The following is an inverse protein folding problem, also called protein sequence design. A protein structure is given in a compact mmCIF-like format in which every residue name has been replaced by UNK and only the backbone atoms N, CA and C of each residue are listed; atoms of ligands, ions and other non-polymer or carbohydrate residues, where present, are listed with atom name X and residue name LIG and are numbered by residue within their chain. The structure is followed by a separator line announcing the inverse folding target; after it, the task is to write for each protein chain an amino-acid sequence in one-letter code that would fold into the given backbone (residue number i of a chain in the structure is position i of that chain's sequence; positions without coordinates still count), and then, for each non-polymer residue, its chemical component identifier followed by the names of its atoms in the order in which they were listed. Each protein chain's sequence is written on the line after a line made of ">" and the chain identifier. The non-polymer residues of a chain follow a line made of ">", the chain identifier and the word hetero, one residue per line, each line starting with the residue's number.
data_IF_524850943602
#
_entry.id   IF_524850943602
#
_cell.length_a   1.000
_cell.length_b   1.000
_cell.length_c   1.000
_cell.angle_alpha   90.00
_cell.angle_beta   90.00
_cell.angle_gamma   90.00
#
_symmetry.space_group_name_H-M   'P 1'
#
loop_
_entity.id
_entity.type
_entity.pdbx_description
1 polymer ?
#
# COMPACT_ATOMS: atom_id res chain seq x y z
N UNK A 1 -4.16 8.30 -16.92
CA UNK A 1 -4.36 9.04 -15.86
C UNK A 1 -3.26 8.69 -14.54
N UNK A 2 -3.00 9.58 -13.85
CA UNK A 2 -1.92 9.11 -12.50
C UNK A 2 -2.91 8.67 -11.54
N UNK A 3 -2.48 7.60 -10.71
CA UNK A 3 -3.14 6.95 -9.36
C UNK A 3 -2.11 7.66 -8.20
N UNK A 4 -0.82 8.00 -8.41
CA UNK A 4 -0.25 8.84 -7.58
C UNK A 4 0.92 9.44 -8.02
N UNK A 5 1.09 11.28 -7.54
CA UNK A 5 1.96 11.91 -8.27
C UNK A 5 2.78 12.53 -6.78
N UNK A 6 4.01 12.17 -7.07
CA UNK A 6 4.86 12.90 -5.83
C UNK A 6 6.02 14.06 -6.70
N UNK A 7 5.97 15.22 -6.62
CA UNK A 7 6.59 16.17 -7.56
C UNK A 7 7.68 17.11 -5.83
N UNK A 8 9.00 17.34 -6.42
CA UNK A 8 9.97 17.57 -5.93
C UNK A 8 9.83 17.29 -3.92
N UNK A 9 9.31 16.24 -3.74
CA UNK A 9 8.99 15.85 -2.40
C UNK A 9 10.19 15.76 -1.52
N UNK A 10 10.31 16.55 -0.80
CA UNK A 10 11.52 16.05 0.25
C UNK A 10 11.03 16.00 1.58
N UNK A 11 11.55 15.43 2.44
CA UNK A 11 11.21 15.06 4.01
C UNK A 11 12.66 15.11 4.53
N UNK A 12 12.55 15.81 5.76
CA UNK A 12 13.53 15.98 6.85
C UNK A 12 12.54 15.77 8.43
N UNK A 13 13.74 14.77 8.80
CA UNK A 13 13.15 14.40 10.32
C UNK A 13 13.92 14.94 11.08
N UNK A 14 13.44 15.93 12.36
CA UNK A 14 14.04 16.50 13.06
C UNK A 14 14.99 15.88 14.32
N UNK A 15 15.98 16.27 14.45
CA UNK A 15 17.51 15.95 15.24
C UNK A 15 18.31 16.41 15.53
N UNK A 16 19.61 15.67 15.60
CA UNK A 16 20.67 17.24 15.90
C UNK A 16 21.80 16.38 15.12
N UNK A 17 21.92 16.15 14.21
CA UNK A 17 21.89 17.20 12.96
C UNK A 17 20.49 16.36 12.43
N UNK A 18 19.44 17.51 11.70
CA UNK A 18 18.12 16.81 11.19
C UNK A 18 18.84 15.61 10.15
N UNK A 19 17.88 14.97 9.64
CA UNK A 19 17.76 13.69 8.93
C UNK A 19 17.07 13.72 7.54
N UNK A 20 18.01 13.87 7.10
CA UNK A 20 16.91 14.19 5.24
C UNK A 20 16.71 12.64 4.58
N UNK A 21 15.17 12.41 4.71
CA UNK A 21 15.24 11.04 4.52
C UNK A 21 14.40 11.07 3.03
N UNK A 22 14.04 12.62 2.37
CA UNK A 22 13.82 12.27 0.94
C UNK A 22 14.08 13.67 0.59
N UNK A 23 15.00 13.74 -0.69
CA UNK A 23 15.30 15.19 -1.40
C UNK A 23 15.36 15.05 -2.81
N UNK A 24 14.04 15.63 -2.96
CA UNK A 24 13.13 16.36 -4.09
C UNK A 24 13.14 15.56 -4.82
N UNK A 25 12.12 14.03 -4.42
CA UNK A 25 11.83 12.68 -5.29
C UNK A 25 10.58 13.25 -6.06
N UNK A 26 10.37 13.00 -7.18
CA UNK A 26 9.35 12.81 -8.59
C UNK A 26 9.21 11.82 -9.06
N UNK A 27 8.69 11.30 -8.98
CA UNK A 27 7.53 9.94 -9.18
C UNK A 27 6.31 9.97 -9.47
N UNK A 28 5.56 9.91 -10.43
CA UNK A 28 4.79 9.19 -11.14
C UNK A 28 4.17 7.80 -11.50
N UNK A 29 2.93 7.03 -10.69
CA UNK A 29 2.46 6.37 -11.32
C UNK A 29 1.43 6.09 -11.51
N UNK A 30 1.08 5.62 -12.62
CA UNK A 30 0.03 5.54 -13.98
C UNK A 30 -1.14 4.59 -13.00
N UNK A 31 -2.65 5.12 -13.60
CA UNK A 31 -3.19 3.74 -13.17
C UNK A 31 -2.52 2.47 -13.93
N UNK A 32 -3.15 1.29 -13.05
CA UNK A 32 -2.70 -0.20 -13.55
C UNK A 32 -1.73 -0.67 -13.51
N UNK A 33 -0.52 0.22 -12.92
CA UNK A 33 0.84 -0.30 -12.81
C UNK A 33 1.34 -0.81 -11.42
N UNK A 34 2.11 -1.66 -11.88
CA UNK A 34 2.91 -2.50 -10.95
C UNK A 34 4.24 -1.97 -10.75
N UNK A 35 4.52 -1.60 -9.79
CA UNK A 35 5.63 -0.87 -9.40
C UNK A 35 6.42 -0.86 -8.19
N UNK A 36 7.55 -1.36 -8.62
CA UNK A 36 8.21 -2.02 -7.02
C UNK A 36 9.46 -0.71 -6.88
N UNK A 37 9.89 -0.12 -5.32
CA UNK A 37 10.74 0.78 -4.91
C UNK A 37 11.17 -0.50 -3.81
N UNK A 38 12.94 -0.47 -4.55
CA UNK A 38 13.88 -0.65 -3.90
C UNK A 38 15.10 -0.11 -3.08
N UNK A 39 16.01 -0.81 -2.55
CA UNK A 39 17.01 0.04 -2.27
C UNK A 39 17.59 -0.37 -0.96
N UNK A 40 18.92 0.20 -0.42
CA UNK A 40 19.16 -0.50 1.05
C UNK A 40 18.59 0.32 1.97
N UNK A 41 18.42 -0.32 3.71
CA UNK A 41 18.19 -0.05 4.81
C UNK A 41 18.33 1.67 4.99
N UNK A 42 17.43 2.12 5.40
CA UNK A 42 18.03 3.79 5.22
C UNK A 42 17.56 4.56 4.17
N UNK A 43 17.16 3.96 2.97
CA UNK A 43 17.43 5.04 1.78
C UNK A 43 16.04 5.55 1.69
N UNK A 44 15.05 5.76 2.20
CA UNK A 44 13.91 6.65 2.42
C UNK A 44 12.30 6.13 2.14
N UNK A 45 12.53 4.61 1.75
CA UNK A 45 11.34 3.85 1.15
C UNK A 45 10.17 3.98 1.94
N UNK A 46 10.27 3.79 3.28
CA UNK A 46 9.20 3.40 4.34
C UNK A 46 8.77 4.84 4.29
N UNK A 47 9.48 6.05 4.14
CA UNK A 47 9.11 7.69 4.09
C UNK A 47 8.10 7.58 3.01
N UNK A 48 8.90 7.37 1.83
CA UNK A 48 7.94 7.18 0.56
C UNK A 48 7.05 7.29 0.69
N UNK A 49 6.83 5.69 1.24
CA UNK A 49 5.10 5.03 0.98
C UNK A 49 4.32 6.18 2.07
N UNK A 50 5.49 6.09 3.16
CA UNK A 50 3.99 6.91 4.38
C UNK A 50 3.67 8.21 3.38
N UNK A 51 4.74 9.26 3.08
CA UNK A 51 4.06 10.29 2.19
C UNK A 51 2.95 9.88 1.07
N UNK A 52 3.20 9.33 0.47
CA UNK A 52 2.21 8.24 -0.82
C UNK A 52 1.02 8.08 -0.31
N UNK A 53 1.34 7.53 1.30
CA UNK A 53 -0.15 7.22 2.07
C UNK A 53 -0.80 8.33 2.58
N UNK A 54 -0.38 9.73 2.31
CA UNK A 54 -1.12 10.41 3.44
C UNK A 54 -0.80 10.22 4.76
N UNK A 55 0.05 9.31 5.09
CA UNK A 55 0.31 9.00 6.71
C UNK A 55 1.65 10.04 7.63
N UNK A 56 2.26 10.76 6.82
CA UNK A 56 3.39 11.77 6.45
C UNK A 56 3.12 12.86 6.19
N UNK A 57 3.49 14.15 6.22
CA UNK A 57 3.21 15.06 5.62
C UNK A 57 4.98 15.04 4.54
N UNK A 58 5.11 15.65 3.38
CA UNK A 58 6.63 15.94 3.06
C UNK A 58 6.37 17.21 3.61
N UNK A 59 8.14 17.65 4.08
CA UNK A 59 8.28 19.34 3.85
C UNK A 59 8.29 20.20 3.03
N UNK A 60 9.08 19.59 2.09
CA UNK A 60 8.72 20.07 1.08
C UNK A 60 8.18 19.69 -0.23
N UNK A 61 7.99 20.21 -1.67
CA UNK A 61 7.30 19.54 -3.09
C UNK A 61 5.76 19.29 -2.41
N UNK A 62 4.68 18.56 -2.98
CA UNK A 62 3.59 18.09 -3.50
C UNK A 62 3.33 16.69 -3.94
N UNK A 63 2.22 16.39 -3.25
CA UNK A 63 1.90 14.83 -3.72
C UNK A 63 0.22 15.31 -4.20
N UNK A 64 -0.05 14.02 -5.16
CA UNK A 64 -1.76 14.05 -5.55
C UNK A 64 -1.75 12.68 -5.50
N UNK A 65 -2.95 11.97 -5.16
CA UNK A 65 -3.29 11.02 -5.25
C UNK A 65 -4.64 11.01 -6.22
N UNK A 66 -4.86 10.22 -7.43
CA UNK A 66 -5.86 10.26 -8.09
C UNK A 66 -6.48 11.40 -8.68
N UNK A 67 -5.10 12.48 -8.89
CA UNK A 67 -5.43 13.86 -9.58
C UNK A 67 -5.81 14.52 -8.23
N UNK A 68 -6.31 14.41 -7.02
CA UNK A 68 -6.39 14.97 -6.19
C UNK A 68 -5.00 15.48 -5.14
N UNK A 69 -4.82 16.84 -5.29
CA UNK A 69 -3.85 17.58 -4.37
C UNK A 69 -4.32 17.23 -3.22
N UNK A 70 -3.14 17.05 -1.88
CA UNK A 70 -3.64 16.59 -0.63
C UNK A 70 -2.56 17.61 0.10
N UNK A 71 -1.27 18.02 -0.52
CA UNK A 71 -1.03 19.21 0.25
C UNK A 71 -1.77 19.95 0.70
N UNK A 72 -1.71 21.07 2.37
CA UNK A 72 -2.56 21.45 2.63
C UNK A 72 -4.04 21.23 3.45
N UNK A 73 -4.18 19.86 3.20
CA UNK A 73 -5.62 19.51 3.93
C UNK A 73 -5.20 18.90 4.74
N UNK A 74 -6.84 19.02 5.76
CA UNK A 74 -6.40 18.97 7.31
C UNK A 74 -6.80 17.35 7.93
N UNK A 75 -6.43 16.68 8.64
CA UNK A 75 -6.24 15.76 9.02
C UNK A 75 -7.90 14.86 8.54
N UNK A 76 -8.61 15.51 9.00
CA UNK A 76 -10.09 14.78 8.68
C UNK A 76 -10.41 14.72 7.34
N UNK A 77 -9.87 15.52 6.34
CA UNK A 77 -9.97 15.28 4.68
C UNK A 77 -9.00 14.38 4.59
N UNK A 78 -7.58 13.74 4.72
CA UNK A 78 -6.59 13.19 4.54
C UNK A 78 -7.48 11.69 4.90
N UNK A 79 -7.75 11.62 6.30
CA UNK A 79 -8.53 10.32 6.13
C UNK A 79 -9.89 9.90 5.68
N UNK A 80 -10.31 10.72 4.69
CA UNK A 80 -11.18 10.77 3.86
C UNK A 80 -10.55 10.33 2.21
N UNK A 81 -9.43 10.66 2.37
CA UNK A 81 -8.71 10.61 1.14
C UNK A 81 -7.85 9.04 1.39
N UNK A 82 -7.56 8.37 2.29
CA UNK A 82 -7.49 7.40 2.49
C UNK A 82 -8.04 6.25 2.74
N UNK A 83 -9.03 6.46 3.41
CA UNK A 83 -10.09 5.70 3.27
C UNK A 83 -11.20 5.23 2.08
N UNK A 84 -10.91 6.09 0.87
CA UNK A 84 -11.15 6.43 -0.31
C UNK A 84 -10.62 5.75 -1.16
N UNK A 85 -9.70 6.23 -1.13
CA UNK A 85 -8.47 6.30 -2.36
C UNK A 85 -7.22 5.20 -2.39
N UNK A 86 -7.21 5.10 -1.20
CA UNK A 86 -5.31 4.42 -0.36
C UNK A 86 -5.74 3.06 0.16
N UNK A 87 -5.30 1.82 -0.39
CA UNK A 87 -4.99 0.90 0.36
C UNK A 87 -3.86 0.45 1.15
N UNK A 88 -3.68 -0.12 2.60
CA UNK A 88 -2.69 -0.23 2.59
C UNK A 88 -2.25 -2.03 3.09
N UNK A 89 -1.32 -2.39 2.60
CA UNK A 89 -0.78 -3.67 3.10
C UNK A 89 0.68 -3.63 3.87
N UNK A 90 0.85 -4.11 4.61
CA UNK A 90 2.03 -4.35 5.97
C UNK A 90 2.64 -5.12 5.93
N UNK A 91 3.95 -5.28 5.98
CA UNK A 91 4.26 -6.59 6.92
C UNK A 91 3.96 -7.48 8.23
N UNK A 92 3.23 -6.43 8.80
CA UNK A 92 2.80 -7.41 10.14
C UNK A 92 1.27 -6.79 9.31
N UNK A 93 0.72 -7.55 9.47
CA UNK A 93 -0.86 -8.04 9.06
C UNK A 93 -1.94 -6.60 9.58
N UNK A 94 -1.25 -6.18 11.14
CA UNK A 94 -2.25 -5.46 11.80
C UNK A 94 -3.65 -5.39 11.79
N UNK A 95 -4.07 -7.32 11.61
CA UNK A 95 -5.65 -7.18 11.85
C UNK A 95 -5.68 -7.48 13.40
N UNK A 96 -7.24 -7.06 13.71
CA UNK A 96 -7.79 -7.03 15.16
C UNK A 96 -7.79 -8.27 15.43
N UNK A 97 -7.18 -9.03 16.60
CA UNK A 97 -7.22 -10.26 17.05
C UNK A 97 -8.80 -10.45 17.30
N UNK A 98 -9.05 -10.29 17.49
CA UNK A 98 -10.79 -10.07 18.41
C UNK A 98 -12.17 -10.40 17.66
N UNK A 99 -11.75 -9.70 16.19
CA UNK A 99 -12.86 -9.24 14.85
C UNK A 99 -12.46 -10.84 13.83
N UNK A 100 -13.53 -11.22 13.13
CA UNK A 100 -13.38 -12.41 12.31
C UNK A 100 -12.86 -11.73 10.91
N UNK A 101 -11.91 -12.04 10.09
CA UNK A 101 -11.56 -11.86 8.76
C UNK A 101 -12.64 -10.95 7.96
N UNK A 102 -13.74 -11.65 7.86
CA UNK A 102 -14.98 -10.74 7.47
C UNK A 102 -15.30 -8.98 8.04
N UNK A 103 -15.34 -8.73 9.36
CA UNK A 103 -15.19 -7.62 9.96
C UNK A 103 -13.81 -6.69 10.18
N UNK A 104 -12.83 -7.48 9.74
CA UNK A 104 -11.12 -6.85 9.75
C UNK A 104 -11.16 -6.23 8.27
N UNK A 105 -11.88 -7.31 7.77
CA UNK A 105 -11.98 -6.47 6.04
C UNK A 105 -12.76 -5.34 6.20
N UNK A 106 -14.15 -5.16 6.75
CA UNK A 106 -15.00 -4.60 7.14
C UNK A 106 -14.99 -3.12 7.45
N UNK A 107 -13.66 -3.26 8.62
CA UNK A 107 -13.24 -1.77 9.07
C UNK A 107 -12.48 -1.09 8.10
N UNK A 108 -11.99 -1.22 6.90
CA UNK A 108 -11.54 -0.28 5.96
C UNK A 108 -12.71 0.86 5.41
N UNK A 109 -14.17 0.03 5.60
CA UNK A 109 -14.96 0.91 4.82
C UNK A 109 -15.83 1.73 6.31
N UNK A 110 -15.39 1.63 7.08
CA UNK A 110 -16.12 2.27 8.20
C UNK A 110 -16.48 3.76 8.67
N UNK A 111 -14.81 4.87 7.54
CA UNK A 111 -14.88 5.84 7.39
C UNK A 111 -15.58 6.74 6.02
N UNK A 112 -16.25 5.28 5.12
CA UNK A 112 -16.90 5.84 4.12
C UNK A 112 -18.80 5.80 4.49
N UNK A 113 -19.27 6.50 3.86
CA UNK A 113 -20.82 6.89 4.19
C UNK A 113 -21.86 5.42 3.74
N UNK A 114 -21.19 4.29 4.09
CA UNK A 114 -22.02 3.15 3.58
C UNK A 114 -22.65 2.14 4.76
N UNK A 115 -23.76 2.18 4.48
CA UNK A 115 -24.63 0.93 5.06
C UNK A 115 -23.93 -0.28 5.83
N UNK A 116 -23.94 -0.64 6.72
CA UNK A 116 -23.43 -1.58 7.59
C UNK A 116 -23.57 -2.84 6.76
N UNK A 117 -24.80 -3.43 6.09
CA UNK A 117 -25.34 -4.67 5.19
C UNK A 117 -24.24 -4.47 3.99
N UNK A 118 -24.01 -3.24 2.84
CA UNK A 118 -22.95 -2.90 2.11
C UNK A 118 -21.54 -2.89 2.87
N UNK A 119 -21.27 -2.33 3.40
CA UNK A 119 -20.23 -2.77 4.47
C UNK A 119 -19.39 -4.41 4.23
N UNK A 120 -20.79 -5.42 4.60
CA UNK A 120 -20.12 -6.46 4.65
C UNK A 120 -19.82 -7.59 3.81
N UNK A 121 -21.28 -6.72 2.37
CA UNK A 121 -21.32 -7.78 1.37
C UNK A 121 -19.62 -6.86 0.70
N UNK A 122 -19.58 -5.83 0.35
CA UNK A 122 -17.77 -5.64 0.23
C UNK A 122 -16.75 -6.03 0.47
N UNK A 123 -17.02 -6.54 2.11
CA UNK A 123 -15.77 -7.60 2.54
C UNK A 123 -15.99 -8.70 2.00
N UNK A 124 -17.13 -9.44 2.04
CA UNK A 124 -16.97 -10.78 1.36
C UNK A 124 -16.76 -10.56 0.20
N UNK A 125 -16.88 -9.92 -0.89
CA UNK A 125 -16.64 -9.75 -1.92
C UNK A 125 -14.92 -9.91 -2.15
N UNK A 126 -14.62 -8.97 -1.17
CA UNK A 126 -12.86 -8.59 -1.19
C UNK A 126 -12.23 -9.67 -0.41
N UNK A 127 -12.82 -10.60 -0.17
CA UNK A 127 -12.50 -11.99 0.99
C UNK A 127 -12.54 -12.99 -0.42
N UNK A 128 -12.97 -12.60 -1.80
CA UNK A 128 -13.55 -13.68 -2.37
C UNK A 128 -12.40 -13.45 -3.65
N UNK A 129 -12.57 -12.53 -3.73
CA UNK A 129 -10.67 -12.23 -4.18
C UNK A 129 -9.84 -12.34 -4.48
N UNK A 130 -9.51 -12.48 -2.98
CA UNK A 130 -7.72 -13.43 -2.36
C UNK A 130 -7.96 -15.04 -1.60
N UNK A 131 -9.13 -15.71 -2.34
CA UNK A 131 -9.58 -17.10 -2.16
C UNK A 131 -9.95 -17.72 -0.94
N UNK A 132 -10.67 -16.70 0.00
CA UNK A 132 -10.42 -16.58 1.65
C UNK A 132 -12.20 -16.83 1.82
N UNK A 133 -13.29 -17.04 0.89
CA UNK A 133 -14.83 -17.14 0.86
C UNK A 133 -15.10 -18.04 2.06
N UNK A 134 -14.28 -19.11 2.28
CA UNK A 134 -14.17 -20.41 3.26
C UNK A 134 -13.88 -19.47 4.63
N UNK A 135 -13.18 -18.76 4.64
CA UNK A 135 -12.61 -18.24 6.05
C UNK A 135 -13.06 -16.67 7.05
N UNK A 136 -14.02 -16.40 6.03
CA UNK A 136 -14.97 -15.01 6.38
C UNK A 136 -15.65 -15.42 7.69
N UNK A 137 -15.47 -16.35 8.81
CA UNK A 137 -15.84 -16.59 9.68
C UNK A 137 -14.52 -16.51 11.34
N UNK A 138 -13.64 -16.68 10.13
CA UNK A 138 -12.47 -17.47 11.31
C UNK A 138 -11.85 -16.09 12.10
N UNK A 139 -10.91 -16.04 13.29
CA UNK A 139 -10.26 -14.64 13.82
C UNK A 139 -9.15 -15.21 13.17
N UNK A 140 -7.89 -14.12 13.63
CA UNK A 140 -6.47 -14.36 13.34
C UNK A 140 -5.84 -15.67 14.05
N UNK A 141 -6.05 -15.81 14.61
CA UNK A 141 -5.15 -16.91 15.84
C UNK A 141 -5.60 -18.27 15.06
N UNK A 142 -6.91 -18.18 13.99
CA UNK A 142 -7.14 -19.36 13.65
C UNK A 142 -6.93 -19.52 12.20
N UNK A 143 -6.18 -18.69 11.63
CA UNK A 143 -5.73 -18.38 10.50
C UNK A 143 -3.82 -18.54 10.38
N UNK A 144 -3.67 -19.33 9.03
CA UNK A 144 -2.22 -19.12 8.71
C UNK A 144 -1.25 -17.65 8.37
N UNK A 145 0.12 -16.70 8.74
CA UNK A 145 0.37 -16.25 8.35
C UNK A 145 0.08 -15.76 7.07
N UNK A 146 0.02 -16.54 5.84
CA UNK A 146 -0.72 -16.49 4.54
C UNK A 146 -1.91 -16.19 4.56
N UNK A 147 -2.73 -16.72 5.26
CA UNK A 147 -4.13 -16.13 5.33
C UNK A 147 -4.61 -14.55 6.06
N UNK A 148 -3.55 -14.68 7.07
CA UNK A 148 -3.82 -13.61 7.21
C UNK A 148 -3.23 -12.54 6.84
N UNK A 149 -1.94 -12.62 6.02
CA UNK A 149 -1.84 -11.48 4.62
C UNK A 149 -3.31 -11.31 3.57
N UNK A 150 -3.26 -12.28 3.31
CA UNK A 150 -4.88 -12.20 1.99
C UNK A 150 -5.77 -11.71 2.95
N UNK A 151 -6.08 -11.41 4.49
CA UNK A 151 -7.20 -10.81 4.70
C UNK A 151 -6.83 -9.39 4.81
N UNK A 152 -5.80 -8.93 4.87
CA UNK A 152 -4.76 -7.68 4.71
C UNK A 152 -4.82 -7.19 3.78
N UNK A 153 -5.15 -7.99 2.96
CA UNK A 153 -5.29 -7.35 1.22
C UNK A 153 -6.48 -7.31 0.48
N UNK A 154 -7.24 -8.58 1.19
CA UNK A 154 -8.62 -8.05 1.35
C UNK A 154 -9.31 -6.80 1.80
N UNK A 155 -8.91 -6.48 2.97
CA UNK A 155 -8.89 -5.43 3.49
C UNK A 155 -8.36 -4.29 2.59
N UNK A 156 -7.35 -3.98 2.29
CA UNK A 156 -7.33 -3.17 1.14
C UNK A 156 -7.71 -2.92 -0.34
N UNK A 157 -7.93 -4.04 -0.60
CA UNK A 157 -8.85 -3.81 -2.06
C UNK A 157 -10.51 -3.56 -1.75
N UNK A 158 -11.14 -3.58 -0.30
CA UNK A 158 -12.42 -3.78 -0.20
C UNK A 158 -13.42 -2.03 -0.63
N UNK A 159 -12.45 -1.13 -0.33
CA UNK A 159 -12.93 0.52 -0.97
C UNK A 159 -12.70 0.73 -2.38
N UNK A 160 -12.11 -0.48 -2.83
CA UNK A 160 -11.31 0.28 -4.21
C UNK A 160 -10.82 0.88 -4.65
N UNK A 161 -9.65 0.72 -3.72
CA UNK A 161 -8.69 2.28 -3.81
C UNK A 161 -8.04 2.74 -5.14
N UNK A 162 -7.66 3.72 -5.45
CA UNK A 162 -7.31 3.94 -6.48
C UNK A 162 -5.73 3.44 -6.94
N UNK A 163 -4.92 3.28 -5.74
CA UNK A 163 -3.62 2.67 -5.22
C UNK A 163 -3.31 1.56 -3.84
N UNK A 164 -2.72 0.18 -4.32
CA UNK A 164 -2.47 -0.41 -3.01
C UNK A 164 -0.94 0.14 -2.89
N UNK A 165 -1.15 0.62 -1.65
CA UNK A 165 0.46 0.81 -1.08
C UNK A 165 0.96 -0.65 -0.11
N UNK A 166 1.99 -1.27 -0.54
CA UNK A 166 2.43 -2.69 0.18
C UNK A 166 3.88 -2.19 0.87
N UNK A 167 3.81 -2.01 1.93
CA UNK A 167 5.04 -2.16 2.56
C UNK A 167 5.75 -3.29 3.03
N UNK A 168 6.84 -4.19 2.33
CA UNK A 168 7.52 -5.82 2.80
C UNK A 168 6.39 -6.78 2.75
N UNK A 169 5.36 -6.98 1.51
CA UNK A 169 3.90 -7.42 2.19
C UNK A 169 4.63 -8.98 2.33
N UNK A 170 5.82 -9.48 2.52
CA UNK A 170 6.08 -10.87 2.50
C UNK A 170 6.85 -11.07 3.11
N UNK A 171 7.12 -10.31 3.96
CA UNK A 171 9.04 -10.24 4.54
C UNK A 171 8.47 -10.73 5.97
N UNK A 172 7.27 -11.76 6.31
CA UNK A 172 7.34 -11.95 7.72
C UNK A 172 6.31 -13.59 7.42
N UNK A 173 6.33 -14.03 5.31
CA UNK A 173 6.10 -14.89 5.10
C UNK A 173 7.43 -16.09 5.48
N UNK A 174 7.45 -17.22 4.96
CA UNK A 174 7.99 -18.14 4.39
C UNK A 174 8.02 -18.42 2.70
N UNK A 175 9.30 -18.62 2.42
CA UNK A 175 9.54 -18.65 0.93
C UNK A 175 8.09 -18.69 0.11
N UNK A 176 7.41 -20.09 0.29
CA UNK A 176 6.13 -21.12 -0.97
C UNK A 176 4.77 -19.87 -0.52
N UNK A 177 4.65 -19.19 0.93
CA UNK A 177 3.58 -18.83 1.30
C UNK A 177 4.11 -17.01 0.39
N UNK A 178 5.09 -16.76 0.27
CA UNK A 178 5.58 -15.32 -0.57
C UNK A 178 5.05 -15.59 -1.34
N UNK A 179 5.52 -16.90 -2.47
CA UNK A 179 5.26 -17.12 -4.02
C UNK A 179 4.02 -16.78 -4.23
N UNK A 180 2.95 -17.66 -3.31
CA UNK A 180 1.51 -17.08 -2.99
C UNK A 180 0.89 -15.59 -3.34
N UNK A 181 1.37 -15.13 -2.06
CA UNK A 181 1.45 -13.61 -2.43
C UNK A 181 1.65 -12.97 -3.57
N UNK A 182 3.08 -12.76 -3.69
CA UNK A 182 3.51 -12.61 -4.81
C UNK A 182 2.35 -12.98 -6.33
N UNK A 183 2.32 -14.34 -6.72
CA UNK A 183 0.88 -14.38 -7.53
C UNK A 183 -0.14 -13.68 -7.59
N UNK A 184 -0.65 -13.42 -5.98
CA UNK A 184 -1.84 -13.06 -5.84
C UNK A 184 -1.83 -11.00 -6.26
N UNK A 185 -0.74 -10.80 -6.29
CA UNK A 185 -0.67 -9.49 -6.20
C UNK A 185 -0.44 -9.20 -7.88
N UNK A 186 0.47 -10.21 -8.37
CA UNK A 186 0.39 -9.83 -9.73
C UNK A 186 -1.03 -10.07 -10.36
N UNK A 187 -2.08 -11.54 -10.23
CA UNK A 187 -3.22 -11.01 -10.45
C UNK A 187 -4.03 -9.94 -10.32
N UNK A 188 -4.10 -9.61 -9.03
CA UNK A 188 -4.69 -8.02 -9.00
C UNK A 188 -4.48 -7.24 -9.82
N UNK A 189 -3.48 -7.01 -10.27
CA UNK A 189 -2.51 -5.74 -11.25
C UNK A 189 -2.85 -5.97 -12.77
N UNK A 190 -3.40 -7.88 -12.76
CA UNK A 190 -3.46 -7.89 -14.50
C UNK A 190 -5.24 -7.55 -14.47
N UNK A 191 -5.84 -7.67 -13.44
CA UNK A 191 -7.20 -7.21 -13.10
C UNK A 191 -7.33 -5.11 -12.96
N UNK A 192 -6.56 -4.59 -12.82
CA UNK A 192 -6.30 -3.44 -13.04
C UNK A 192 -6.39 -2.32 -12.07
N UNK A 193 -5.64 -3.36 -10.62
CA UNK A 193 -5.47 -2.68 -9.52
C UNK A 193 -3.96 -2.29 -9.65
N UNK A 194 -3.94 -0.74 -8.78
CA UNK A 194 -2.36 0.23 -9.52
C UNK A 194 -2.04 -0.58 -7.97
N UNK A 195 -0.63 -0.76 -8.05
CA UNK A 195 0.01 -1.29 -6.67
C UNK A 195 1.43 -0.74 -6.60
N UNK A 196 1.83 -0.17 -5.88
CA UNK A 196 3.70 0.13 -5.35
C UNK A 196 3.67 -0.29 -4.69
N UNK A 197 4.85 -1.51 -4.54
CA UNK A 197 5.63 -1.91 -3.08
C UNK A 197 6.34 -1.39 -3.07
N UNK A 198 7.20 -1.19 -1.52
CA UNK A 198 8.36 -1.29 -1.77
C UNK A 198 9.11 -2.86 -0.52
N UNK A 199 9.91 -3.44 -1.39
CA UNK A 199 10.49 -4.85 -1.22
C UNK A 199 12.23 -4.67 -1.08
N UNK A 200 12.40 -5.25 -0.57
CA UNK A 200 14.01 -6.25 -0.36
C UNK A 200 13.80 -7.32 -1.47
N UNK A 201 12.92 -8.18 -1.40
CA UNK A 201 12.60 -9.06 -2.07
C UNK A 201 12.87 -8.70 -3.27
N UNK A 202 14.18 -9.90 -4.29
CA UNK A 202 14.59 -9.79 -5.64
C UNK A 202 13.21 -9.99 -6.69
N UNK A 203 12.31 -11.35 -5.82
CA UNK A 203 11.14 -12.22 -6.79
C UNK A 203 10.46 -10.98 -6.82
N UNK A 204 9.74 -10.05 -6.26
CA UNK A 204 9.18 -9.04 -5.68
C UNK A 204 9.31 -8.58 -6.96
N UNK A 205 10.54 -7.34 -6.94
CA UNK A 205 10.99 -6.57 -7.41
C UNK A 205 10.71 -6.85 -8.87
N UNK A 206 11.34 -8.01 -9.78
CA UNK A 206 11.45 -8.73 -11.25
C UNK A 206 9.58 -9.11 -11.49
N UNK A 207 8.73 -9.18 -10.97
CA UNK A 207 7.23 -9.12 -11.20
C UNK A 207 6.70 -7.88 -10.92
N UNK A 208 7.34 -7.07 -10.66
CA UNK A 208 6.96 -5.49 -10.84
C UNK A 208 7.55 -5.19 -12.86
N UNK A 209 6.51 -4.47 -12.84
CA UNK A 209 6.70 -3.83 -14.67
C UNK A 209 7.77 -2.77 -14.42
N UNK A 210 8.05 -2.50 -13.47
CA UNK A 210 8.47 -0.83 -13.03
C UNK A 210 9.42 -1.17 -11.80
N UNK A 211 10.43 -0.73 -12.39
CA UNK A 211 11.62 -0.40 -10.39
C UNK A 211 12.14 0.80 -9.96
N UNK A 212 12.13 1.10 -9.52
CA UNK A 212 12.64 2.66 -9.10
C UNK A 212 13.20 2.28 -7.93
N UNK A 213 14.64 2.58 -7.90
CA UNK A 213 15.39 2.36 -7.07
C UNK A 213 16.12 3.93 -6.32
N UNK A 214 15.84 3.86 -4.80
CA UNK A 214 16.39 4.94 -3.53
C UNK A 214 17.59 4.51 -3.24
N UNK A 215 18.06 5.72 -3.32
CA UNK A 215 19.19 5.80 -2.74
C UNK A 215 19.96 7.09 -2.24
N UNK A 216 19.98 7.23 -0.35
CA UNK A 216 20.31 8.09 0.28
C UNK A 216 18.68 9.16 -0.02
N UNK A 217 17.84 8.96 -0.22
CA UNK A 217 17.00 9.89 -0.21
C UNK A 217 16.33 10.50 -1.38
N UNK A 218 17.40 9.82 -2.59
CA UNK A 218 17.23 9.96 -4.06
C UNK A 218 16.40 8.68 -4.57
N UNK A 219 16.08 9.13 -6.03
CA UNK A 219 15.45 8.53 -6.79
C UNK A 219 17.17 8.16 -8.02
N UNK A 220 17.64 7.04 -7.73
CA UNK A 220 19.06 6.66 -8.46
C UNK A 220 18.68 6.20 -9.45
N UNK A 221 17.85 5.48 -9.96
CA UNK A 221 16.87 4.72 -11.21
C UNK A 221 16.23 4.64 -11.51
N UNK A 222 15.31 5.05 -12.39
CA UNK A 222 14.07 4.53 -12.69
C UNK A 222 13.72 3.60 -14.23
N UNK A 223 13.55 2.51 -14.13
CA UNK A 223 13.31 2.03 -15.39
C UNK A 223 12.42 2.26 -16.81
N UNK A 224 11.63 3.44 -16.41
CA UNK A 224 10.67 3.89 -17.39
C UNK A 224 10.82 5.09 -17.37
N UNK A 225 12.57 5.48 -17.10
CA UNK A 225 12.88 7.01 -17.36
C UNK A 225 13.94 6.90 -17.98
N UNK A 226 13.33 6.26 -19.19
CA UNK A 226 14.40 5.86 -20.25
C UNK A 226 14.11 6.85 -21.43
#
# INVERSE_FOLDING_TARGET
>A
MSALELIGVSKEHPGSPPVAALRSVTVTIGTGEFTAIVGPSGSGKSTMLAIAGTLERPTAGSVRVAGLAVDGLPDKALSGVRAGRIGFVFQQFFLVPTLTALDNVATALLYRAIPAGERRAAAAGALAEVGLSGRAGHRPAELSGGECQRVAIARALAGRPAIILADEPTGSLDSATSAGILTLLAELNRRGATILVVTHNPEIAAAARRVIRLRDGCVEHDSEAG
#
